data_IF_231021882681
#
_entry.id   IF_231021882681
#
_cell.length_a   1.000
_cell.length_b   1.000
_cell.length_c   1.000
_cell.angle_alpha   90.00
_cell.angle_beta   90.00
_cell.angle_gamma   90.00
#
_symmetry.space_group_name_H-M   'P 1'
#
loop_
_entity.id
_entity.type
_entity.pdbx_description
1 polymer ?
#
# COMPACT_ATOMS: atom_id res chain seq x y z
N UNK A 1 -3.92 5.24 -23.30
CA UNK A 1 -1.88 5.84 -22.54
C UNK A 1 -2.51 6.84 -21.17
N UNK A 2 -3.30 6.95 -20.58
CA UNK A 2 -3.40 7.70 -18.91
C UNK A 2 -3.00 7.02 -17.81
N UNK A 3 -2.99 5.36 -18.22
CA UNK A 3 -2.72 4.68 -16.69
C UNK A 3 -1.02 4.88 -16.43
N UNK A 4 -0.36 5.19 -17.53
CA UNK A 4 1.35 5.50 -17.92
C UNK A 4 1.45 6.96 -16.37
N UNK A 5 1.23 7.75 -16.66
CA UNK A 5 1.49 8.90 -15.73
C UNK A 5 1.24 8.71 -14.16
N UNK A 6 0.16 8.05 -13.75
CA UNK A 6 0.14 7.95 -12.32
C UNK A 6 1.32 7.09 -12.05
N UNK A 7 1.03 5.77 -12.87
CA UNK A 7 2.56 4.70 -12.60
C UNK A 7 3.82 5.08 -12.68
N UNK A 8 4.29 5.89 -13.21
CA UNK A 8 6.00 6.78 -13.43
C UNK A 8 5.86 7.33 -11.55
N UNK A 9 4.56 8.16 -11.11
CA UNK A 9 5.17 8.63 -9.94
C UNK A 9 5.07 7.34 -8.81
N UNK A 10 4.33 6.52 -8.69
CA UNK A 10 4.52 5.36 -7.58
C UNK A 10 6.19 4.95 -8.13
N UNK A 11 6.88 4.56 -9.33
CA UNK A 11 7.81 3.99 -9.48
C UNK A 11 9.18 5.18 -8.90
N UNK A 12 9.00 6.35 -9.17
CA UNK A 12 9.86 7.33 -8.83
C UNK A 12 9.70 7.49 -7.26
N UNK A 13 8.56 7.22 -6.31
CA UNK A 13 8.46 7.12 -5.02
C UNK A 13 9.31 5.81 -4.45
N UNK A 14 8.51 5.01 -5.01
CA UNK A 14 9.37 3.56 -4.69
C UNK A 14 10.93 3.38 -5.21
N UNK A 15 11.55 4.38 -5.75
CA UNK A 15 13.11 4.40 -6.50
C UNK A 15 13.79 5.41 -5.27
N UNK A 16 12.78 6.18 -4.93
CA UNK A 16 13.34 7.00 -3.88
C UNK A 16 13.40 6.62 -2.25
N UNK A 17 12.26 5.90 -2.04
CA UNK A 17 12.38 5.04 -0.98
C UNK A 17 13.30 3.77 -1.08
N UNK A 18 13.66 3.11 -2.08
CA UNK A 18 15.09 2.23 -1.99
C UNK A 18 16.01 3.11 -1.74
N UNK A 19 16.45 4.09 -2.31
CA UNK A 19 17.43 4.74 -2.59
C UNK A 19 18.00 4.86 -0.57
N UNK A 20 17.06 5.58 -0.06
CA UNK A 20 17.14 5.85 1.15
C UNK A 20 17.45 4.47 2.24
N UNK A 21 16.75 4.06 1.82
CA UNK A 21 16.95 2.31 2.84
C UNK A 21 18.36 1.95 2.39
N UNK A 22 18.69 1.77 1.16
CA UNK A 22 20.36 1.34 0.88
C UNK A 22 21.05 1.52 0.82
N UNK A 23 21.02 2.96 1.77
CA UNK A 23 22.50 3.85 2.34
C UNK A 23 22.08 3.51 3.95
N UNK A 24 20.91 2.94 4.36
CA UNK A 24 21.28 2.54 5.83
C UNK A 24 21.99 1.25 6.17
N UNK A 25 22.91 1.54 7.70
CA UNK A 25 23.56 0.35 8.13
C UNK A 25 23.20 -0.56 8.28
N UNK A 26 22.45 -0.80 8.39
CA UNK A 26 21.81 -2.27 8.33
C UNK A 26 21.98 -2.91 7.09
N UNK A 27 21.88 -2.35 6.12
CA UNK A 27 22.10 -2.72 4.30
C UNK A 27 23.69 -3.02 4.63
N UNK A 28 24.47 -2.02 4.72
CA UNK A 28 25.77 -2.39 5.04
C UNK A 28 26.78 -3.15 5.40
N UNK A 29 25.84 -3.57 6.92
CA UNK A 29 25.72 -4.51 7.77
C UNK A 29 25.84 -6.65 6.91
N UNK A 30 24.37 -6.11 6.24
CA UNK A 30 23.84 -7.49 5.63
C UNK A 30 24.98 -7.66 4.43
N UNK A 31 25.66 -6.49 3.87
CA UNK A 31 26.70 -6.46 2.65
C UNK A 31 27.98 -7.26 3.56
N UNK A 32 28.00 -6.59 4.64
CA UNK A 32 29.64 -7.02 5.12
C UNK A 32 29.18 -8.30 5.79
N UNK A 33 28.21 -8.79 6.33
CA UNK A 33 27.90 -10.75 6.20
C UNK A 33 28.58 -11.19 5.02
N UNK A 34 28.06 -10.78 3.89
CA UNK A 34 28.79 -12.02 2.97
C UNK A 34 27.14 -12.34 2.21
N UNK A 35 26.49 -12.03 2.81
CA UNK A 35 24.75 -12.13 2.08
C UNK A 35 24.78 -12.02 0.21
N UNK A 36 24.24 -12.80 -0.44
CA UNK A 36 23.78 -11.94 -1.82
C UNK A 36 23.28 -11.00 -1.77
N UNK A 37 23.63 -10.15 -2.83
CA UNK A 37 23.07 -8.99 -2.95
C UNK A 37 21.40 -9.33 -3.47
N UNK A 38 20.89 -10.17 -4.00
CA UNK A 38 19.33 -10.16 -4.17
C UNK A 38 18.93 -10.76 -3.05
N UNK A 39 19.21 -11.09 -1.42
CA UNK A 39 18.81 -11.53 -0.52
C UNK A 39 18.67 -10.09 0.08
N UNK A 40 19.74 -9.23 -0.05
CA UNK A 40 19.70 -7.75 0.91
C UNK A 40 18.41 -7.28 -0.01
N UNK A 41 18.95 -6.99 -1.36
CA UNK A 41 17.36 -6.47 -2.10
C UNK A 41 16.07 -6.46 -1.65
N UNK A 42 16.15 -8.06 -1.57
CA UNK A 42 14.31 -8.13 -1.66
C UNK A 42 13.79 -8.37 -0.22
N UNK A 43 14.95 -9.25 0.65
CA UNK A 43 14.22 -9.32 1.96
C UNK A 43 14.71 -7.75 3.21
N UNK A 44 15.78 -7.35 2.79
CA UNK A 44 16.46 -6.36 3.48
C UNK A 44 15.84 -4.38 2.75
N UNK A 45 15.86 -4.82 1.63
CA UNK A 45 15.93 -3.43 1.59
C UNK A 45 14.18 -3.22 0.75
N UNK A 46 13.75 -3.54 0.14
CA UNK A 46 12.49 -3.91 -0.52
C UNK A 46 11.42 -3.87 0.70
N UNK A 47 11.55 -4.95 1.32
CA UNK A 47 10.64 -4.67 2.52
C UNK A 47 10.70 -3.78 3.56
N UNK A 48 11.51 -3.06 3.68
CA UNK A 48 11.55 -2.00 4.36
C UNK A 48 11.14 -0.93 3.64
N UNK A 49 11.27 -0.80 2.52
CA UNK A 49 11.28 0.83 1.47
C UNK A 49 9.83 0.58 1.06
N UNK A 50 9.10 -0.49 1.62
CA UNK A 50 7.32 -1.02 1.54
C UNK A 50 6.67 -0.33 2.47
N UNK A 51 7.09 -0.16 4.08
CA UNK A 51 6.16 0.06 4.94
C UNK A 51 5.75 1.55 5.02
N UNK A 52 6.38 2.92 4.02
CA UNK A 52 5.56 3.83 3.88
C UNK A 52 4.82 3.74 2.60
N UNK A 53 4.71 2.57 1.76
CA UNK A 53 3.72 2.67 0.75
C UNK A 53 2.45 1.67 1.47
N UNK A 54 2.82 0.75 2.73
CA UNK A 54 1.72 -0.20 2.84
C UNK A 54 0.82 1.14 3.81
N UNK A 55 1.24 2.68 4.22
CA UNK A 55 0.71 3.34 5.35
C UNK A 55 -0.28 3.79 4.08
N UNK A 56 0.23 4.20 3.02
CA UNK A 56 -0.50 5.24 2.27
C UNK A 56 -1.24 4.37 1.35
N UNK A 57 -1.07 3.17 1.07
CA UNK A 57 -2.04 2.30 0.90
C UNK A 57 -3.35 1.83 1.47
N UNK A 58 -2.82 1.94 2.79
CA UNK A 58 -4.27 2.00 3.70
C UNK A 58 -5.30 2.84 3.87
N UNK A 59 -4.24 4.40 3.41
CA UNK A 59 -5.16 5.47 3.61
C UNK A 59 -5.91 5.60 2.46
N UNK A 60 -5.50 5.15 1.08
CA UNK A 60 -6.41 4.80 0.04
C UNK A 60 -7.00 4.02 -0.06
N UNK A 61 -7.23 2.57 0.73
CA UNK A 61 -8.44 2.22 0.97
C UNK A 61 -9.46 2.43 1.87
N UNK A 62 -8.77 3.27 2.75
CA UNK A 62 -9.86 4.34 3.43
C UNK A 62 -10.94 4.86 2.56
N UNK A 63 -10.33 6.05 1.85
CA UNK A 63 -10.79 6.62 1.01
C UNK A 63 -11.64 5.66 0.18
N UNK A 64 -11.30 4.65 -0.60
CA UNK A 64 -11.99 4.29 -1.21
C UNK A 64 -13.21 3.41 -1.07
N UNK A 65 -13.29 2.95 0.47
CA UNK A 65 -14.38 2.43 1.33
C UNK A 65 -15.36 3.48 1.78
N UNK A 66 -15.00 4.73 1.63
CA UNK A 66 -16.02 6.03 2.13
C UNK A 66 -16.24 6.64 0.91
N UNK A 67 -15.60 6.25 -0.25
CA UNK A 67 -16.56 7.06 -1.35
C UNK A 67 -16.97 6.38 -2.45
N UNK A 68 -17.20 4.90 -2.21
CA UNK A 68 -17.88 3.79 -2.28
C UNK A 68 -18.86 3.82 -1.71
N UNK A 69 -19.07 4.04 -0.10
CA UNK A 69 -20.13 3.96 0.46
C UNK A 69 -20.87 5.24 -0.63
N UNK A 70 -20.62 6.36 -0.30
CA UNK A 70 -21.07 7.28 -0.98
C UNK A 70 -21.66 7.26 -2.48
N UNK A 71 -20.92 6.35 -3.40
CA UNK A 71 -21.30 6.39 -4.74
C UNK A 71 -22.02 4.79 -4.76
N UNK A 72 -22.46 3.97 -4.00
CA UNK A 72 -23.36 2.99 -3.32
C UNK A 72 -24.66 3.33 -3.45
N UNK A 73 -24.78 4.71 -1.85
CA UNK A 73 -25.65 5.28 -1.71
C UNK A 73 -26.86 6.15 -2.71
N UNK A 74 -25.76 6.91 -3.71
CA UNK A 74 -26.04 7.50 -5.09
C UNK A 74 -27.04 6.72 -5.68
N UNK A 75 -26.17 6.11 -6.59
CA UNK A 75 -26.28 4.83 -7.66
C UNK A 75 -27.48 3.96 -7.43
N UNK A 76 -27.65 3.56 -6.13
CA UNK A 76 -28.58 2.26 -5.93
C UNK A 76 -27.96 1.22 -6.22
N UNK A 77 -26.41 0.83 -6.67
CA UNK A 77 -25.85 -0.32 -6.70
C UNK A 77 -25.44 -0.72 -5.20
N UNK A 78 -25.71 -2.45 -5.17
CA UNK A 78 -25.62 -3.10 -3.83
C UNK A 78 -24.14 -3.57 -4.10
N UNK A 79 -23.10 -2.95 -3.22
CA UNK A 79 -21.71 -2.77 -3.11
C UNK A 79 -21.16 -3.39 -1.72
N UNK A 80 -19.80 -3.69 -1.47
CA UNK A 80 -19.44 -3.93 -0.05
C UNK A 80 -19.69 -3.10 0.67
N UNK A 81 -19.78 -1.42 0.03
CA UNK A 81 -19.72 -0.76 1.33
C UNK A 81 -21.05 -0.56 2.04
N UNK A 82 -22.27 -1.40 1.72
CA UNK A 82 -23.18 -1.30 2.12
C UNK A 82 -23.13 -2.54 3.17
N UNK A 83 -22.69 -3.61 3.01
CA UNK A 83 -22.52 -4.59 4.20
C UNK A 83 -21.62 -3.76 5.31
N UNK A 84 -20.35 -3.52 4.58
CA UNK A 84 -19.72 -3.16 5.76
C UNK A 84 -20.63 -1.63 6.73
N UNK A 85 -21.53 -0.84 6.02
CA UNK A 85 -22.41 0.16 6.87
C UNK A 85 -23.46 -1.03 7.85
N UNK A 86 -23.93 -1.83 7.16
CA UNK A 86 -25.10 -2.82 7.53
C UNK A 86 -24.26 -3.44 8.78
N UNK A 87 -23.03 -3.85 8.55
CA UNK A 87 -22.52 -4.50 10.25
C UNK A 87 -22.24 -3.33 11.03
N UNK A 88 -21.48 -2.07 10.29
CA UNK A 88 -21.44 -1.06 11.78
C UNK A 88 -22.57 -0.82 12.51
N UNK A 89 -24.43 -0.51 11.58
CA UNK A 89 -25.50 -0.53 12.32
C UNK A 89 -25.72 -1.33 13.23
N UNK A 90 -25.33 -2.53 13.19
CA UNK A 90 -25.43 -3.84 14.05
C UNK A 90 -26.82 -4.42 13.71
N UNK A 91 -27.49 -4.11 12.46
CA UNK A 91 -28.00 -5.35 12.07
C UNK A 91 -27.83 -6.40 11.41
N UNK A 92 -27.12 -7.79 12.46
CA UNK A 92 -26.91 -8.64 12.28
C UNK A 92 -28.20 -9.52 12.79
N UNK A 93 -29.29 -9.30 12.10
CA UNK A 93 -29.97 -9.84 12.84
C UNK A 93 -30.18 -11.79 12.04
N UNK A 94 -30.11 -12.52 12.62
CA UNK A 94 -30.32 -14.14 12.45
C UNK A 94 -31.36 -14.66 11.94
#
# INVERSE_FOLDING_TARGET
>A
MLAIGPAAVFVRQTRANMLEVLDQDYVRTARAKGLREYTVIVAHALRNALIPLFTIFGLMLGGLVGGGIITESIFGIPGIGRLVWDAFKGEFRP
#
